data_IF_915419138807
#
_entry.id   IF_915419138807
#
_cell.length_a   1.000
_cell.length_b   1.000
_cell.length_c   1.000
_cell.angle_alpha   90.00
_cell.angle_beta   90.00
_cell.angle_gamma   90.00
#
_symmetry.space_group_name_H-M   'P 1'
#
loop_
_entity.id
_entity.type
_entity.pdbx_description
1 polymer ?
#
# COMPACT_ATOMS: atom_id res chain seq x y z
N UNK A 1 11.50 -2.02 11.33
CA UNK A 1 10.94 -3.28 10.86
C UNK A 1 10.46 -3.31 9.44
N UNK A 2 10.88 -2.22 8.67
CA UNK A 2 10.58 -1.58 7.26
C UNK A 2 11.91 -2.47 6.77
N UNK A 3 12.90 -2.30 7.07
CA UNK A 3 14.08 -2.53 5.87
C UNK A 3 14.25 -4.18 5.92
N UNK A 4 13.78 -4.45 6.88
CA UNK A 4 13.37 -6.38 6.48
C UNK A 4 12.82 -6.87 6.64
N UNK A 5 11.61 -5.90 6.05
CA UNK A 5 10.32 -5.86 5.03
C UNK A 5 10.89 -5.80 3.57
N UNK A 6 11.52 -5.01 3.35
CA UNK A 6 11.85 -4.64 1.81
C UNK A 6 13.21 -5.89 1.43
N UNK A 7 14.21 -6.54 2.29
CA UNK A 7 14.95 -7.34 2.08
C UNK A 7 14.05 -8.60 1.61
N UNK A 8 13.06 -8.91 2.28
CA UNK A 8 11.99 -10.22 2.23
C UNK A 8 11.67 -9.87 1.20
N UNK A 9 10.88 -8.96 0.75
CA UNK A 9 9.97 -8.25 -0.35
C UNK A 9 10.71 -8.30 -1.54
N UNK A 10 11.86 -7.73 -1.75
CA UNK A 10 12.84 -7.38 -2.52
C UNK A 10 12.88 -8.77 -3.05
N UNK A 11 13.85 -9.69 -2.14
CA UNK A 11 13.91 -11.63 -2.61
C UNK A 11 13.03 -12.13 -3.01
N UNK A 12 11.63 -12.23 -2.50
CA UNK A 12 10.26 -12.40 -3.15
C UNK A 12 9.97 -12.08 -4.40
N UNK A 13 10.05 -10.73 -4.67
CA UNK A 13 9.79 -10.15 -5.85
C UNK A 13 10.36 -10.50 -7.05
N UNK A 14 11.74 -10.57 -6.46
CA UNK A 14 12.83 -11.17 -7.57
C UNK A 14 12.44 -12.79 -8.03
N UNK A 15 12.27 -13.16 -7.34
CA UNK A 15 12.24 -14.54 -7.61
C UNK A 15 10.50 -15.20 -8.42
N UNK A 16 9.53 -14.08 -8.56
CA UNK A 16 8.52 -14.26 -9.27
C UNK A 16 7.97 -13.32 -9.99
N UNK A 17 7.67 -13.98 -11.56
CA UNK A 17 7.42 -13.63 -12.89
C UNK A 17 6.18 -12.17 -12.96
N UNK A 18 5.18 -12.45 -11.68
CA UNK A 18 3.65 -11.82 -11.81
C UNK A 18 3.78 -10.94 -10.77
N UNK A 19 4.69 -9.86 -10.53
CA UNK A 19 4.56 -8.70 -10.09
C UNK A 19 3.53 -7.60 -9.34
N UNK A 20 2.50 -8.24 -10.25
CA UNK A 20 0.90 -7.65 -9.71
C UNK A 20 0.20 -8.44 -8.51
N UNK A 21 0.23 -9.74 -8.77
CA UNK A 21 -0.04 -10.25 -8.03
C UNK A 21 0.40 -10.53 -6.61
N UNK A 22 1.77 -10.39 -6.54
CA UNK A 22 2.18 -10.13 -5.06
C UNK A 22 2.13 -8.75 -4.29
N UNK A 23 1.80 -8.04 -5.56
CA UNK A 23 1.44 -6.33 -4.74
C UNK A 23 0.08 -6.78 -4.47
N UNK A 24 -1.01 -6.86 -5.17
CA UNK A 24 -2.01 -7.32 -4.94
C UNK A 24 -2.66 -7.53 -3.18
N UNK A 25 -1.75 -8.89 -3.51
CA UNK A 25 -2.02 -10.06 -2.12
C UNK A 25 -1.49 -9.18 -0.73
N UNK A 26 -0.44 -8.06 -0.88
CA UNK A 26 0.22 -6.82 0.36
C UNK A 26 -0.37 -6.12 0.57
N UNK A 27 -1.27 -5.45 -0.47
CA UNK A 27 -2.27 -4.77 -0.31
C UNK A 27 -3.47 -4.77 0.84
N UNK A 28 -4.04 -6.30 0.02
CA UNK A 28 -4.67 -6.82 0.63
C UNK A 28 -4.97 -7.30 1.81
N UNK A 29 -3.84 -7.71 2.31
CA UNK A 29 -3.59 -8.26 3.67
C UNK A 29 -3.03 -7.32 4.54
N UNK A 30 -2.60 -5.66 3.62
CA UNK A 30 -2.47 -4.82 4.64
C UNK A 30 -4.24 -4.39 4.85
N UNK A 31 -4.77 -4.31 3.69
CA UNK A 31 -5.71 -3.56 4.01
C UNK A 31 -6.93 -4.68 5.03
N UNK A 32 -6.71 -5.77 5.35
CA UNK A 32 -7.28 -6.43 6.57
C UNK A 32 -7.28 -6.43 7.45
N UNK A 33 -5.62 -6.29 7.71
CA UNK A 33 -4.87 -5.68 8.89
C UNK A 33 -5.10 -4.05 9.87
N UNK A 34 -5.74 -3.21 8.77
CA UNK A 34 -6.06 -2.01 9.02
C UNK A 34 -7.72 -2.31 9.37
N UNK A 35 -8.42 -2.80 8.96
CA UNK A 35 -9.89 -3.16 9.27
C UNK A 35 -9.87 -3.93 10.40
N UNK A 36 -9.17 -5.24 11.08
CA UNK A 36 -8.95 -5.14 12.28
C UNK A 36 -8.69 -4.61 13.29
N UNK A 37 -7.71 -3.22 12.51
CA UNK A 37 -7.57 -2.27 13.79
C UNK A 37 -8.57 -1.27 13.88
N UNK A 38 -9.20 -0.86 12.98
CA UNK A 38 -10.58 -0.14 12.74
C UNK A 38 -11.83 -0.70 13.89
N UNK A 39 -12.28 -2.06 13.55
CA UNK A 39 -13.29 -2.60 13.81
C UNK A 39 -13.13 -3.42 15.34
N UNK A 40 -12.26 -3.89 15.28
CA UNK A 40 -11.48 -4.94 16.71
C UNK A 40 -11.50 -4.80 17.93
N UNK A 41 -11.56 -3.28 18.12
CA UNK A 41 -10.77 -3.03 19.54
C UNK A 41 -9.76 -3.41 19.96
N UNK A 42 -8.60 -4.09 19.69
CA UNK A 42 -7.53 -4.58 19.78
C UNK A 42 -7.22 -4.48 21.08
N UNK A 43 -6.27 -5.03 21.83
CA UNK A 43 -5.84 -4.53 23.49
C UNK A 43 -3.89 -3.86 22.92
N UNK A 44 -2.83 -3.00 23.34
CA UNK A 44 -2.12 -2.68 22.80
C UNK A 44 -1.16 -3.75 22.26
N UNK A 45 -1.23 -4.90 22.71
CA UNK A 45 0.04 -5.56 22.36
C UNK A 45 -0.33 -6.06 20.88
N UNK A 46 -1.34 -6.30 20.33
CA UNK A 46 -2.38 -7.20 19.59
C UNK A 46 -1.94 -5.70 18.48
N UNK A 47 -2.28 -4.38 18.56
CA UNK A 47 -2.40 -3.07 18.37
C UNK A 47 -0.30 -2.85 17.48
N UNK A 48 0.66 -3.77 18.64
CA UNK A 48 2.01 -3.65 18.02
C UNK A 48 2.19 -4.14 17.13
N UNK A 49 1.72 -5.72 17.46
CA UNK A 49 2.15 -7.12 16.46
C UNK A 49 1.62 -6.71 14.67
N UNK A 50 0.19 -5.95 15.04
CA UNK A 50 -0.37 -5.43 13.84
C UNK A 50 0.06 -4.08 13.40
N UNK A 51 0.74 -3.50 14.04
CA UNK A 51 1.72 -2.40 12.96
C UNK A 51 2.63 -2.69 12.66
N UNK A 52 3.25 -3.82 13.65
CA UNK A 52 4.84 -4.56 13.36
C UNK A 52 4.68 -5.41 12.10
N UNK A 53 3.54 -6.05 12.11
CA UNK A 53 3.00 -6.62 10.29
C UNK A 53 3.05 -5.71 9.19
N UNK A 54 1.74 -4.65 10.09
CA UNK A 54 2.15 -3.50 8.29
C UNK A 54 2.95 -2.52 8.49
N UNK A 55 4.20 -2.55 8.85
CA UNK A 55 5.32 -2.26 8.60
C UNK A 55 6.00 -3.52 7.99
N UNK A 56 6.28 -4.39 8.01
CA UNK A 56 6.68 -5.19 6.96
C UNK A 56 5.76 -5.02 5.46
N UNK A 57 4.61 -5.85 5.68
CA UNK A 57 3.91 -5.56 4.21
C UNK A 57 4.50 -4.15 4.20
N UNK A 58 3.99 -3.09 4.46
CA UNK A 58 4.59 -1.83 3.50
C UNK A 58 6.17 -1.91 2.90
N UNK A 59 7.11 -2.14 3.46
CA UNK A 59 7.94 -2.44 2.96
C UNK A 59 8.23 -3.63 1.82
N UNK A 60 7.56 -4.65 1.33
CA UNK A 60 6.72 -5.41 0.14
C UNK A 60 6.29 -4.47 -0.44
N UNK A 61 5.68 -3.67 -0.31
CA UNK A 61 4.34 -3.15 -1.37
C UNK A 61 5.53 -2.26 -2.08
N UNK A 62 6.69 -1.23 -1.48
CA UNK A 62 7.39 -0.41 -2.49
C UNK A 62 7.61 -0.48 -3.30
N UNK A 63 8.05 -1.72 -3.72
CA UNK A 63 9.36 -2.19 -5.08
C UNK A 63 8.14 -2.70 -5.79
N UNK A 64 7.56 -2.94 -5.75
CA UNK A 64 6.15 -4.11 -6.04
C UNK A 64 5.34 -3.20 -6.88
N UNK A 65 5.47 -2.13 -6.11
CA UNK A 65 3.68 -0.53 -6.68
C UNK A 65 5.49 -0.04 -8.10
N UNK A 66 6.67 0.66 -7.82
CA UNK A 66 7.28 0.90 -8.78
C UNK A 66 7.33 -0.39 -9.88
N UNK A 67 7.72 -1.33 -9.70
CA UNK A 67 7.65 -2.10 -10.48
C UNK A 67 6.37 -2.21 -11.52
N UNK A 68 5.46 -2.05 -11.24
CA UNK A 68 3.14 -1.88 -11.51
C UNK A 68 3.76 -0.62 -12.37
N UNK A 69 4.25 0.48 -11.87
CA UNK A 69 4.50 1.60 -12.54
C UNK A 69 5.49 1.73 -13.73
N UNK A 70 6.58 0.97 -13.98
CA UNK A 70 7.49 0.65 -14.48
C UNK A 70 6.95 -0.11 -15.66
N UNK A 71 6.18 -1.17 -15.42
CA UNK A 71 5.74 -2.27 -16.08
C UNK A 71 4.13 -1.33 -16.99
N UNK A 72 3.75 -0.76 -16.47
CA UNK A 72 2.67 0.37 -17.27
C UNK A 72 3.47 1.51 -17.95
N UNK A 73 4.39 1.83 -18.32
CA UNK A 73 5.07 3.10 -18.59
C UNK A 73 5.28 2.47 -20.22
N UNK A 74 5.06 3.29 -21.02
CA UNK A 74 5.65 2.90 -22.31
C UNK A 74 7.35 3.13 -22.16
N UNK A 75 7.55 2.21 -23.25
CA UNK A 75 9.32 1.82 -23.57
C UNK A 75 9.65 2.80 -23.87
N UNK A 76 10.93 3.41 -22.93
CA UNK A 76 11.32 4.84 -23.38
C UNK A 76 10.99 5.94 -22.14
N UNK A 77 10.12 5.95 -21.66
CA UNK A 77 9.00 7.19 -21.03
C UNK A 77 9.56 7.08 -19.53
N UNK A 78 9.80 6.06 -18.26
CA UNK A 78 10.04 5.77 -17.58
C UNK A 78 10.30 6.68 -16.80
N UNK A 79 10.80 7.80 -16.82
CA UNK A 79 11.31 8.86 -16.33
C UNK A 79 10.05 9.71 -16.07
N UNK A 80 9.21 10.04 -17.00
CA UNK A 80 7.83 10.66 -16.72
C UNK A 80 6.98 10.32 -16.19
N UNK A 81 6.79 8.74 -16.31
CA UNK A 81 5.80 8.07 -15.70
C UNK A 81 5.58 8.04 -13.63
N UNK A 82 7.23 7.86 -13.95
CA UNK A 82 7.73 7.87 -12.15
C UNK A 82 7.37 9.31 -11.91
N UNK A 83 8.15 10.32 -12.80
CA UNK A 83 8.23 12.01 -12.20
C UNK A 83 6.25 11.98 -11.53
N UNK A 84 5.13 11.85 -12.45
CA UNK A 84 3.79 11.91 -12.49
C UNK A 84 3.78 10.74 -10.93
N UNK A 85 4.19 9.89 -11.03
CA UNK A 85 4.04 8.74 -9.58
C UNK A 85 4.33 9.82 -8.23
N UNK A 86 5.77 9.93 -8.31
CA UNK A 86 6.50 10.69 -7.27
C UNK A 86 5.35 12.17 -6.88
N UNK A 87 4.98 13.26 -8.23
CA UNK A 87 4.31 14.48 -7.38
C UNK A 87 2.70 13.84 -6.81
N UNK A 88 2.21 12.33 -7.40
CA UNK A 88 1.27 12.22 -6.68
C UNK A 88 1.49 11.56 -5.00
N UNK A 89 2.40 11.22 -4.95
CA UNK A 89 3.65 11.02 -3.37
C UNK A 89 3.52 12.07 -2.39
N UNK A 90 4.02 12.94 -3.37
CA UNK A 90 3.94 14.09 -2.56
C UNK A 90 2.75 15.17 -2.27
N UNK A 91 2.40 15.01 -3.16
CA UNK A 91 0.56 15.41 -3.10
C UNK A 91 -0.07 14.94 -1.77
N UNK A 92 0.04 13.22 -1.81
CA UNK A 92 -0.49 12.43 -0.61
C UNK A 92 0.12 12.84 0.76
N UNK A 93 1.57 12.48 0.91
CA UNK A 93 2.16 13.23 1.85
C UNK A 93 2.09 14.09 2.53
N UNK A 94 1.17 14.96 1.84
CA UNK A 94 0.95 16.75 2.22
C UNK A 94 -0.44 16.53 2.82
N UNK A 95 -0.98 15.94 1.82
CA UNK A 95 -3.06 15.66 2.43
C UNK A 95 -3.01 14.71 2.96
N UNK A 96 -2.29 13.51 3.24
CA UNK A 96 -2.38 12.56 4.00
C UNK A 96 -2.48 13.02 6.07
N UNK A 97 -1.93 13.35 5.56
CA UNK A 97 -1.27 13.80 7.27
C UNK A 97 -2.13 15.06 7.92
N UNK A 98 -2.94 16.37 7.15
CA UNK A 98 -3.94 16.55 7.22
C UNK A 98 -5.06 15.99 7.21
N UNK A 99 -5.62 15.09 6.82
CA UNK A 99 -6.96 14.42 7.09
C UNK A 99 -6.77 13.57 7.76
N UNK A 100 -5.69 12.72 8.43
CA UNK A 100 -5.77 12.12 9.30
C UNK A 100 -5.40 12.98 10.83
N UNK A 101 -5.09 14.10 11.00
CA UNK A 101 -5.06 14.97 11.95
C UNK A 101 -6.60 15.84 12.18
N UNK A 102 -7.21 15.95 11.20
CA UNK A 102 -8.91 16.57 11.00
C UNK A 102 -9.48 15.32 11.76
N UNK A 103 -8.93 14.14 11.09
CA UNK A 103 -9.97 11.90 11.85
C UNK A 103 -9.55 12.35 13.30
N UNK A 104 -8.74 12.63 14.07
CA UNK A 104 -7.98 12.34 15.17
C UNK A 104 -8.41 13.31 16.35
N UNK A 105 -8.52 15.17 15.90
CA UNK A 105 -9.41 15.79 16.38
C UNK A 105 -10.58 15.68 16.62
N UNK A 106 -11.35 15.00 16.21
CA UNK A 106 -12.79 14.52 16.62
C UNK A 106 -12.76 13.19 17.04
N UNK A 107 -11.49 12.91 17.86
CA UNK A 107 -11.54 11.35 18.33
C UNK A 107 -12.21 10.24 17.77
N UNK A 108 -12.25 10.11 16.16
CA UNK A 108 -11.55 9.03 15.76
C UNK A 108 -10.82 8.44 14.98
N UNK A 109 -10.19 8.08 16.11
CA UNK A 109 -8.56 7.08 16.44
C UNK A 109 -9.22 5.92 15.56
N UNK A 110 -10.22 5.14 15.26
CA UNK A 110 -10.83 4.07 14.24
C UNK A 110 -10.70 4.19 12.79
N UNK A 111 -10.98 5.64 12.80
CA UNK A 111 -11.57 6.35 11.15
C UNK A 111 -10.32 6.50 10.22
N UNK A 112 -9.06 6.30 10.87
CA UNK A 112 -7.93 6.92 10.32
C UNK A 112 -7.82 5.38 9.69
N UNK A 113 -7.71 4.29 10.46
CA UNK A 113 -7.51 2.70 9.83
C UNK A 113 -8.77 1.84 8.89
N UNK A 114 -9.63 2.63 9.07
CA UNK A 114 -11.17 2.29 8.09
C UNK A 114 -10.81 3.31 6.42
N UNK A 115 -9.90 4.71 7.11
CA UNK A 115 -10.01 5.24 5.66
C UNK A 115 -8.80 4.54 5.20
N UNK A 116 -7.65 4.59 5.61
CA UNK A 116 -6.37 3.62 4.92
C UNK A 116 -6.81 2.11 4.06
N UNK A 117 -7.96 1.89 4.99
CA UNK A 117 -8.06 0.35 4.87
C UNK A 117 -8.95 0.50 3.33
N UNK A 118 -9.73 1.94 3.12
CA UNK A 118 -10.44 2.17 2.07
C UNK A 118 -9.55 2.94 0.85
N UNK A 119 -8.53 3.55 1.16
CA UNK A 119 -7.80 3.63 -0.16
C UNK A 119 -6.96 2.29 -0.76
N UNK A 120 -6.64 1.45 0.10
CA UNK A 120 -5.87 0.16 -0.07
C UNK A 120 -6.90 -0.71 -0.50
N UNK A 121 -7.93 -1.14 -0.75
CA UNK A 121 -9.24 -1.49 -1.27
C UNK A 121 -9.34 -0.63 -2.73
N UNK A 122 -9.33 0.25 -2.86
CA UNK A 122 -9.48 1.03 -3.67
C UNK A 122 -8.60 0.34 -4.83
N UNK A 123 -7.34 0.56 -4.34
CA UNK A 123 -5.38 0.44 -5.02
C UNK A 123 -5.65 -1.09 -5.82
N UNK A 124 -6.09 -1.90 -4.53
CA UNK A 124 -6.15 -3.35 -5.34
C UNK A 124 -7.65 -3.37 -6.23
N UNK A 125 -8.67 -2.95 -6.47
CA UNK A 125 -9.30 -2.60 -7.38
C UNK A 125 -9.02 -2.33 -8.76
N UNK A 126 -8.21 -1.02 -8.89
CA UNK A 126 -7.47 -0.70 -10.08
C UNK A 126 -6.52 -1.36 -10.44
N UNK A 127 -5.43 -2.41 -9.46
CA UNK A 127 -4.56 -2.94 -10.07
C UNK A 127 -5.54 -3.89 -10.72
N UNK A 128 -6.51 -5.16 -9.90
CA UNK A 128 -6.65 -6.09 -10.50
C UNK A 128 -7.80 -5.27 -12.26
N UNK A 129 -8.46 -4.57 -11.92
CA UNK A 129 -8.96 -3.77 -13.15
C UNK A 129 -7.74 -3.50 -14.59
N UNK A 130 -6.50 -3.23 -13.80
CA UNK A 130 -5.42 -3.06 -15.19
C UNK A 130 -5.39 -4.29 -16.11
N UNK A 131 -4.99 -5.35 -14.82
CA UNK A 131 -4.36 -6.54 -15.22
C UNK A 131 -5.36 -7.30 -15.81
N UNK A 132 -6.59 -7.10 -15.63
CA UNK A 132 -8.09 -7.55 -16.25
C UNK A 132 -7.87 -6.61 -17.69
N UNK A 133 -7.71 -5.89 -17.52
CA UNK A 133 -7.69 -4.77 -19.29
C UNK A 133 -6.16 -5.56 -20.26
N UNK A 134 -5.72 -6.00 -19.32
CA UNK A 134 -4.30 -5.92 -20.42
C UNK A 134 -4.09 -7.51 -20.46
N UNK A 135 -5.02 -8.48 -20.45
CA UNK A 135 -5.59 -9.90 -20.75
C UNK A 135 -6.77 -9.86 -21.87
N UNK A 136 -7.40 -8.74 -22.27
CA UNK A 136 -8.20 -8.44 -23.82
C UNK A 136 -7.42 -7.73 -24.56
#
# INVERSE_FOLDING_TARGET
MSAAGVLAGGSLADRTSRHGFVASGAFMATAIICACLAFGRPSPLEITVLLGLAGFLSGIITPSRDMLVRAAAPKGAEGIVFGIVSTGFNIGGLIGPLLYAALLDQRLGWAIFAVASGFMLLTVALTLAQEMRKRR
#
